data_IF_628277320877
#
_entry.id   IF_628277320877
#
_cell.length_a   1.000
_cell.length_b   1.000
_cell.length_c   1.000
_cell.angle_alpha   90.00
_cell.angle_beta   90.00
_cell.angle_gamma   90.00
#
_symmetry.space_group_name_H-M   'P 1'
#
loop_
_entity.id
_entity.type
_entity.pdbx_description
1 polymer ?
#
# COMPACT_ATOMS: atom_id res chain seq x y z
N UNK A 1 16.61 1.40 20.01
CA UNK A 1 16.55 0.45 18.82
C UNK A 1 15.23 1.07 17.88
N UNK A 2 15.68 0.81 16.66
CA UNK A 2 14.84 1.60 15.97
C UNK A 2 14.19 0.41 14.84
N UNK A 3 12.88 0.98 14.39
CA UNK A 3 12.03 0.18 13.38
C UNK A 3 11.06 0.98 12.55
N UNK A 4 11.70 1.71 11.69
CA UNK A 4 10.59 2.35 11.20
C UNK A 4 11.16 2.13 9.45
N UNK A 5 9.77 2.30 8.83
CA UNK A 5 9.22 2.02 7.22
C UNK A 5 8.79 3.54 7.17
N UNK A 6 8.88 3.89 5.80
CA UNK A 6 8.44 4.87 5.15
C UNK A 6 8.56 4.69 3.95
N UNK A 7 7.15 4.09 2.94
CA UNK A 7 7.10 4.50 1.83
C UNK A 7 6.01 4.88 1.26
N UNK A 8 5.72 5.34 0.17
CA UNK A 8 5.11 6.30 -0.79
C UNK A 8 4.38 5.38 -2.36
N UNK A 9 3.69 5.47 -2.37
CA UNK A 9 3.26 4.54 -3.33
C UNK A 9 1.20 4.75 -3.90
N UNK A 10 0.68 3.86 -3.99
CA UNK A 10 -0.42 4.16 -4.51
C UNK A 10 -1.34 2.65 -4.13
N UNK A 11 -2.67 2.99 -3.19
CA UNK A 11 -3.72 2.26 -2.68
C UNK A 11 -4.32 1.45 -3.91
N UNK A 12 -3.92 -0.14 -3.47
CA UNK A 12 -4.34 -0.95 -4.58
C UNK A 12 -5.88 -1.57 -4.66
N UNK A 13 -6.32 -1.63 -3.54
CA UNK A 13 -7.86 -1.76 -2.75
C UNK A 13 -8.52 -0.56 -1.94
N UNK A 14 -10.00 -0.42 -2.20
CA UNK A 14 -10.61 0.52 -1.45
C UNK A 14 -10.12 -0.42 0.13
N UNK A 15 -9.95 0.77 1.12
CA UNK A 15 -9.66 -0.07 2.66
C UNK A 15 -10.95 -0.23 3.23
N UNK A 16 -10.43 -1.54 3.89
CA UNK A 16 -11.85 -2.13 4.53
C UNK A 16 -11.53 -1.94 5.94
N UNK A 17 -12.35 -1.22 6.63
CA UNK A 17 -12.32 -1.22 8.60
C UNK A 17 -12.80 -2.31 9.15
N UNK A 18 -12.14 -3.07 10.23
CA UNK A 18 -13.30 -3.80 11.07
C UNK A 18 -13.31 -3.73 12.42
N UNK A 19 -14.24 -4.33 13.11
CA UNK A 19 -14.05 -3.80 14.50
C UNK A 19 -14.11 -4.84 15.09
N UNK A 20 -12.70 -5.04 16.05
CA UNK A 20 -12.71 -6.77 17.09
C UNK A 20 -13.01 -6.75 18.23
N UNK A 21 -13.65 -7.68 18.83
CA UNK A 21 -14.59 -7.57 19.83
C UNK A 21 -14.09 -7.00 21.33
N UNK A 22 -13.11 -6.60 21.25
CA UNK A 22 -12.57 -5.16 22.17
C UNK A 22 -12.68 -3.67 22.06
N UNK A 23 -13.21 -3.41 20.49
CA UNK A 23 -13.64 -2.33 20.07
C UNK A 23 -12.37 -1.95 19.42
N UNK A 24 -11.56 -2.54 18.91
CA UNK A 24 -10.61 -1.90 18.57
C UNK A 24 -11.15 -1.69 16.96
N UNK A 25 -10.44 -0.54 16.43
CA UNK A 25 -10.92 -0.25 15.23
C UNK A 25 -9.54 -0.83 14.25
N UNK A 26 -9.70 -1.71 13.10
CA UNK A 26 -8.39 -1.82 12.27
C UNK A 26 -8.87 -1.38 11.01
N UNK A 27 -8.34 -0.90 10.58
CA UNK A 27 -8.26 -0.77 8.93
C UNK A 27 -7.00 -1.55 8.33
N UNK A 28 -7.17 -2.17 6.39
CA UNK A 28 -6.08 -3.11 6.37
C UNK A 28 -5.98 -2.37 4.87
N UNK A 29 -5.12 -2.16 3.91
CA UNK A 29 -5.17 -2.09 2.85
C UNK A 29 -3.58 -2.32 2.03
N UNK A 30 -3.50 -2.04 0.77
CA UNK A 30 -2.69 -2.68 -0.12
C UNK A 30 -1.83 -1.42 -0.39
N UNK A 31 -0.33 -1.42 -0.49
CA UNK A 31 0.47 0.04 -0.94
C UNK A 31 1.43 -0.50 -2.19
N UNK A 32 0.76 -0.11 -3.26
CA UNK A 32 1.98 -0.51 -4.18
C UNK A 32 3.10 0.62 -4.24
N UNK A 33 4.62 0.02 -4.46
CA UNK A 33 5.35 0.43 -4.27
C UNK A 33 6.27 0.13 -6.27
N UNK A 34 6.50 0.81 -7.11
CA UNK A 34 7.24 0.62 -8.14
C UNK A 34 8.38 1.76 -8.57
N UNK A 35 8.98 0.37 -9.09
CA UNK A 35 10.33 1.06 -9.74
C UNK A 35 10.68 -0.10 -11.37
N UNK A 36 11.63 0.82 -11.98
CA UNK A 36 11.69 0.27 -13.49
C UNK A 36 12.70 -0.94 -13.47
N UNK A 37 12.32 -2.14 -13.77
CA UNK A 37 12.72 -3.29 -13.94
C UNK A 37 13.83 -3.35 -14.53
N UNK A 38 14.95 -3.33 -14.00
CA UNK A 38 16.57 -3.84 -14.38
C UNK A 38 16.88 -4.83 -14.61
N UNK A 39 17.53 -5.19 -15.54
CA UNK A 39 18.43 -6.58 -15.81
C UNK A 39 19.91 -5.86 -16.78
N UNK A 40 20.91 -6.66 -16.32
CA UNK A 40 22.21 -6.06 -16.22
C UNK A 40 22.47 -4.69 -16.62
N UNK A 41 22.19 -4.20 -14.97
CA UNK A 41 22.30 -2.91 -15.08
C UNK A 41 21.38 -1.55 -15.75
N UNK A 42 20.50 -2.37 -16.75
CA UNK A 42 19.67 -1.74 -18.00
C UNK A 42 18.34 -1.76 -17.42
N UNK A 43 17.72 -0.29 -17.67
CA UNK A 43 15.91 -0.67 -17.58
C UNK A 43 15.64 -1.48 -18.61
N UNK A 44 14.55 -2.48 -18.26
CA UNK A 44 13.91 -3.33 -19.25
C UNK A 44 12.96 -2.67 -19.92
N UNK A 45 12.55 -2.29 -21.30
CA UNK A 45 11.43 -1.85 -22.09
C UNK A 45 10.59 -3.03 -22.22
N UNK A 46 9.31 -2.62 -21.80
CA UNK A 46 7.93 -3.57 -22.32
C UNK A 46 8.06 -3.09 -23.75
N UNK A 47 6.89 -4.34 -24.75
CA UNK A 47 6.52 -4.17 -25.53
C UNK A 47 6.32 -2.78 -26.69
N UNK A 48 5.60 -2.17 -25.97
CA UNK A 48 4.97 -0.84 -25.60
C UNK A 48 6.16 0.81 -25.49
N UNK A 49 7.56 0.28 -25.56
CA UNK A 49 8.78 0.85 -25.46
C UNK A 49 8.94 1.36 -23.92
N UNK A 50 7.69 1.32 -23.09
CA UNK A 50 8.18 1.81 -22.05
C UNK A 50 8.75 1.37 -20.91
N UNK A 51 9.55 1.64 -19.75
CA UNK A 51 9.90 0.57 -19.10
C UNK A 51 9.17 -0.21 -17.95
N UNK A 52 9.26 -1.61 -18.00
CA UNK A 52 8.51 -2.54 -17.34
C UNK A 52 8.78 -2.10 -16.02
N UNK A 53 7.46 -2.24 -15.42
CA UNK A 53 7.58 -1.75 -13.91
C UNK A 53 8.03 -3.25 -12.12
N UNK A 54 8.51 -3.24 -11.62
CA UNK A 54 8.82 -3.97 -10.43
C UNK A 54 7.89 -3.70 -9.42
N UNK A 55 7.10 -4.09 -9.08
CA UNK A 55 5.74 -3.21 -8.41
C UNK A 55 6.26 -4.46 -6.82
N UNK A 56 6.03 -3.63 -5.94
CA UNK A 56 6.07 -4.66 -4.51
C UNK A 56 4.92 -4.20 -3.72
N UNK A 57 4.10 -5.33 -3.58
CA UNK A 57 2.78 -5.11 -2.59
C UNK A 57 2.66 -5.07 -1.12
N UNK A 58 2.83 -3.74 -0.42
CA UNK A 58 2.80 -4.07 1.15
C UNK A 58 1.57 -4.08 1.64
N UNK A 59 1.21 -5.14 2.87
CA UNK A 59 0.44 -4.83 3.51
C UNK A 59 0.42 -3.96 4.54
N UNK A 60 -0.58 -2.83 4.66
CA UNK A 60 -0.56 -1.81 5.60
C UNK A 60 -1.75 -1.76 6.27
N UNK A 61 -1.62 -2.12 7.56
CA UNK A 61 -2.41 -1.76 8.75
C UNK A 61 -2.43 -0.87 9.84
N UNK A 62 -3.64 -0.34 9.52
CA UNK A 62 -3.89 0.97 10.80
C UNK A 62 -4.68 0.79 11.72
N UNK A 63 -4.66 1.46 12.87
CA UNK A 63 -5.76 1.28 14.21
C UNK A 63 -6.33 2.36 14.93
N UNK A 64 -7.22 2.74 15.19
CA UNK A 64 -8.12 3.32 16.08
C UNK A 64 -8.74 4.63 15.06
N UNK A 65 -8.24 6.01 15.57
CA UNK A 65 -8.15 6.74 14.68
C UNK A 65 -7.73 7.07 13.44
N UNK A 66 -6.45 6.60 13.54
CA UNK A 66 -5.99 6.40 11.99
C UNK A 66 -6.78 5.57 11.29
N UNK A 67 -7.01 4.28 11.89
CA UNK A 67 -7.91 3.60 10.83
C UNK A 67 -9.63 4.00 10.36
N UNK A 68 -10.07 5.15 11.55
CA UNK A 68 -11.41 5.35 11.26
C UNK A 68 -10.64 6.49 10.03
N UNK A 69 -9.83 7.03 9.91
CA UNK A 69 -9.52 8.24 8.58
C UNK A 69 -8.98 7.56 7.42
N UNK A 70 -8.39 6.76 7.44
CA UNK A 70 -7.92 5.53 6.40
C UNK A 70 -9.22 5.27 5.31
N UNK A 71 -10.01 4.62 6.47
CA UNK A 71 -11.34 4.22 6.04
C UNK A 71 -12.19 4.96 5.16
N UNK A 72 -12.50 6.50 5.84
CA UNK A 72 -13.14 7.77 5.64
C UNK A 72 -12.84 8.40 3.98
N UNK A 73 -11.18 8.36 4.14
CA UNK A 73 -11.18 9.41 3.18
C UNK A 73 -10.16 9.09 1.86
N UNK A 74 -9.95 7.80 2.01
CA UNK A 74 -9.11 7.09 0.92
C UNK A 74 -9.80 5.41 0.41
N UNK A 75 -9.26 6.02 -0.83
CA UNK A 75 -9.98 4.82 -1.85
C UNK A 75 -8.08 4.83 -3.19
N UNK A 76 -8.92 3.66 -3.77
CA UNK A 76 -7.93 2.61 -4.41
C UNK A 76 -7.36 3.55 -5.45
N UNK A 77 -6.64 3.46 -5.90
CA UNK A 77 -5.75 4.68 -6.90
C UNK A 77 -5.17 5.42 -5.94
N UNK A 78 -5.66 6.02 -4.85
CA UNK A 78 -4.86 6.91 -3.99
C UNK A 78 -3.22 7.00 -3.88
N UNK A 79 -2.92 7.86 -3.85
CA UNK A 79 -1.22 8.09 -3.71
C UNK A 79 -1.15 8.76 -2.29
N UNK A 80 -0.52 7.62 -1.49
CA UNK A 80 -0.53 8.09 -0.02
C UNK A 80 1.07 7.99 0.29
N UNK A 81 1.72 8.30 1.43
CA UNK A 81 2.72 8.70 2.37
C UNK A 81 2.47 7.65 3.26
N UNK A 82 3.29 6.45 3.91
CA UNK A 82 3.06 5.62 4.94
C UNK A 82 4.05 5.80 5.88
N UNK A 83 4.51 6.06 7.12
CA UNK A 83 5.15 5.68 8.31
C UNK A 83 4.59 4.73 9.15
N UNK A 84 5.44 4.25 9.32
CA UNK A 84 5.42 2.92 10.84
C UNK A 84 6.09 2.06 11.00
N UNK A 85 5.90 0.69 11.33
CA UNK A 85 6.86 0.29 11.46
C UNK A 85 6.48 -1.52 10.54
N UNK A 86 7.62 -2.51 10.45
CA UNK A 86 7.30 -3.52 9.77
C UNK A 86 7.14 -4.47 11.28
N UNK A 87 5.94 -5.15 10.82
CA UNK A 87 5.63 -6.52 11.77
C UNK A 87 5.82 -7.73 11.33
N UNK A 88 6.13 -8.67 11.75
CA UNK A 88 6.39 -10.11 11.61
C UNK A 88 5.00 -10.99 12.21
N UNK A 89 4.63 -11.95 11.43
CA UNK A 89 3.46 -12.36 12.09
C UNK A 89 3.72 -14.57 12.11
N UNK A 90 3.95 -14.99 12.66
CA UNK A 90 3.86 -16.27 12.33
C UNK A 90 3.01 -17.16 13.06
N UNK A 91 2.40 -17.98 12.39
CA UNK A 91 1.40 -18.92 12.49
C UNK A 91 1.63 -20.51 12.08
N UNK A 92 0.78 -21.66 12.24
CA UNK A 92 0.90 -22.82 11.99
C UNK A 92 -0.10 -22.87 10.97
N UNK A 93 -0.42 -23.70 9.68
CA UNK A 93 -1.58 -23.83 9.23
C UNK A 93 -1.90 -24.72 9.56
N UNK A 94 -3.72 -25.48 8.79
CA UNK A 94 -3.97 -27.18 9.17
C UNK A 94 -2.90 -28.10 8.96
N UNK A 95 -1.93 -27.65 7.84
CA UNK A 95 -1.36 -28.86 7.39
C UNK A 95 0.33 -28.82 8.54
N UNK A 96 0.07 -28.21 9.21
CA UNK A 96 1.08 -28.15 10.44
C UNK A 96 2.25 -27.61 9.94
N UNK A 97 2.35 -26.79 8.94
CA UNK A 97 3.34 -25.44 8.13
C UNK A 97 3.39 -24.39 8.85
N UNK A 98 4.49 -24.35 9.51
CA UNK A 98 4.73 -22.60 9.71
C UNK A 98 4.56 -21.60 8.94
N UNK A 99 3.94 -20.85 8.59
CA UNK A 99 3.47 -19.65 7.99
C UNK A 99 4.36 -18.37 8.47
N UNK A 100 4.35 -17.47 7.71
CA UNK A 100 5.07 -16.16 7.92
C UNK A 100 4.20 -14.90 6.89
N UNK A 101 4.35 -13.90 7.72
CA UNK A 101 3.50 -13.23 6.73
C UNK A 101 4.41 -11.52 7.70
N UNK A 102 4.62 -10.74 6.91
CA UNK A 102 5.18 -9.57 7.42
C UNK A 102 3.86 -8.27 6.73
N UNK A 103 4.18 -7.51 8.19
CA UNK A 103 3.04 -6.46 7.89
C UNK A 103 3.30 -5.16 7.74
N UNK A 104 2.93 -3.80 7.88
CA UNK A 104 3.68 -2.66 7.99
C UNK A 104 2.09 -1.92 8.93
N UNK A 105 2.21 -1.65 10.39
CA UNK A 105 1.65 -0.59 11.28
C UNK A 105 2.15 0.64 11.07
N UNK A 106 0.80 1.12 10.80
CA UNK A 106 0.99 2.32 10.51
C UNK A 106 0.84 3.57 11.52
N UNK A 107 1.89 4.17 11.79
CA UNK A 107 1.84 5.71 12.42
C UNK A 107 1.38 6.85 12.20
N UNK A 108 1.37 6.83 10.82
CA UNK A 108 0.82 8.27 9.37
C UNK A 108 0.48 7.69 8.32
N UNK A 109 -0.09 8.86 7.67
CA UNK A 109 -0.79 8.31 6.19
C UNK A 109 -0.48 9.64 5.92
N UNK A 110 0.12 9.83 4.47
CA UNK A 110 -0.15 11.37 4.52
C UNK A 110 -1.09 11.43 3.04
N UNK A 111 -1.98 12.30 2.91
CA UNK A 111 -2.69 12.30 1.74
C UNK A 111 -1.97 12.79 0.56
N UNK A 112 -1.44 12.03 -0.51
CA UNK A 112 -0.48 13.49 -1.49
C UNK A 112 -1.23 13.44 -3.14
N UNK A 113 -1.94 12.38 -3.54
CA UNK A 113 -2.84 12.64 -4.19
C UNK A 113 -3.93 11.84 -4.58
N UNK A 114 -5.54 12.22 -4.99
CA UNK A 114 -6.55 12.21 -5.17
C UNK A 114 -6.42 11.21 -6.74
N UNK A 115 -6.90 9.67 -6.73
CA UNK A 115 -6.97 9.31 -8.35
C UNK A 115 -8.10 10.81 -9.62
N UNK A 116 -7.27 10.80 -10.26
CA UNK A 116 -7.80 11.23 -11.73
C UNK A 116 -9.53 10.78 -12.20
N UNK A 117 -10.13 11.51 -12.66
CA UNK A 117 -11.55 10.99 -13.11
C UNK A 117 -11.00 11.25 -14.58
N UNK A 118 -11.60 10.76 -15.53
CA UNK A 118 -11.70 10.64 -16.95
C UNK A 118 -13.09 11.70 -17.37
N UNK A 119 -12.90 11.80 -18.47
CA UNK A 119 -13.84 12.79 -19.42
C UNK A 119 -15.75 12.13 -18.88
N UNK A 120 -15.43 11.10 -18.44
CA UNK A 120 -16.89 9.82 -18.61
C UNK A 120 -17.03 10.01 -16.60
N UNK A 121 -16.34 10.48 -15.73
CA UNK A 121 -16.02 10.03 -14.18
C UNK A 121 -15.69 9.11 -13.77
N UNK A 122 -15.05 8.35 -15.09
CA UNK A 122 -13.98 7.04 -14.15
C UNK A 122 -12.69 7.43 -13.89
N UNK A 123 -12.48 6.52 -13.32
CA UNK A 123 -10.91 6.97 -11.84
C UNK A 123 -10.02 6.22 -13.05
N UNK A 124 -8.77 7.09 -13.19
CA UNK A 124 -8.06 6.72 -13.89
C UNK A 124 -6.65 6.76 -13.11
N UNK A 125 -5.56 6.09 -12.88
CA UNK A 125 -4.57 6.04 -12.37
C UNK A 125 -3.30 7.40 -13.16
N UNK A 126 -3.04 8.16 -12.31
CA UNK A 126 -2.34 9.43 -12.88
C UNK A 126 -0.75 8.89 -11.92
N UNK A 127 0.22 8.29 -12.67
CA UNK A 127 1.73 7.52 -12.11
C UNK A 127 2.64 8.62 -12.92
N UNK A 128 2.04 9.71 -13.46
CA UNK A 128 2.75 10.87 -13.94
C UNK A 128 3.22 12.14 -13.59
N UNK A 129 2.59 12.81 -12.52
CA UNK A 129 2.07 14.22 -12.19
C UNK A 129 3.05 14.45 -10.66
N UNK A 130 3.14 13.15 -10.38
CA UNK A 130 4.20 13.86 -9.13
C UNK A 130 5.20 13.52 -8.84
N UNK A 131 6.27 14.52 -9.08
CA UNK A 131 7.82 14.25 -8.75
C UNK A 131 8.02 14.10 -7.15
N UNK A 132 8.53 13.13 -7.52
CA UNK A 132 9.43 12.41 -5.99
C UNK A 132 10.57 12.32 -5.98
#
# INVERSE_FOLDING_TARGET
>A
MTNIVFLAGNIGNDPEMVNTRGGTKITDFRLATSRPKRADGKVVKGENGYAEQDTEWHRIKCFNGLAETVQKHCVKGMKVAVRGRIHYTRWTDNDEIERFSSEIIADAVDFLAWPKRDAAGNQTEDTDDIPF
#
